data_IF_160056841593
#
_entry.id   IF_160056841593
#
_cell.length_a   1.000
_cell.length_b   1.000
_cell.length_c   1.000
_cell.angle_alpha   90.00
_cell.angle_beta   90.00
_cell.angle_gamma   90.00
#
_symmetry.space_group_name_H-M   'P 1'
#
loop_
_entity.id
_entity.type
_entity.pdbx_description
1 polymer ?
#
# COMPACT_ATOMS: atom_id res chain seq x y z
N UNK A 1 9.98 33.55 52.63
CA UNK A 1 10.28 33.44 51.35
C UNK A 1 8.18 33.42 50.95
N UNK A 2 7.48 34.25 50.22
CA UNK A 2 6.57 34.33 49.83
C UNK A 2 5.97 33.76 48.70
N UNK A 3 4.61 33.12 48.76
CA UNK A 3 3.81 32.38 48.46
C UNK A 3 3.43 32.31 46.91
N UNK A 4 4.16 33.89 46.35
CA UNK A 4 4.20 34.33 44.97
C UNK A 4 5.99 33.68 44.71
N UNK A 5 6.68 33.82 45.36
CA UNK A 5 7.86 32.65 45.03
C UNK A 5 7.74 31.73 44.50
N UNK A 6 7.03 30.70 45.31
CA UNK A 6 6.66 28.95 45.19
C UNK A 6 5.56 28.94 44.03
N UNK A 7 4.49 29.94 43.65
CA UNK A 7 3.93 29.91 42.53
C UNK A 7 4.64 29.77 41.42
N UNK A 8 5.38 30.52 41.31
CA UNK A 8 6.10 31.35 39.97
C UNK A 8 7.44 29.62 39.99
N UNK A 9 7.84 29.09 40.63
CA UNK A 9 8.84 28.05 40.47
C UNK A 9 7.59 26.85 39.87
N UNK A 10 6.48 26.67 40.56
CA UNK A 10 5.65 25.83 40.40
C UNK A 10 5.39 25.65 38.82
N UNK A 11 5.10 27.01 38.18
CA UNK A 11 4.43 27.23 36.98
C UNK A 11 5.68 27.17 36.48
N UNK A 12 6.99 27.20 36.30
CA UNK A 12 8.10 26.78 35.38
C UNK A 12 8.28 25.50 35.56
N UNK A 13 8.28 24.94 36.49
CA UNK A 13 8.34 23.22 36.59
C UNK A 13 7.07 22.75 35.57
N UNK A 14 6.39 22.72 35.84
CA UNK A 14 4.75 22.53 34.51
C UNK A 14 5.60 22.93 33.45
N UNK A 15 5.73 24.17 32.88
CA UNK A 15 5.99 24.13 31.64
C UNK A 15 7.14 23.44 31.27
N UNK A 16 8.33 23.47 31.53
CA UNK A 16 9.53 22.68 31.49
C UNK A 16 9.38 21.51 31.04
N UNK A 17 7.63 20.61 32.17
CA UNK A 17 7.56 19.27 31.62
C UNK A 17 6.71 18.87 30.81
N UNK A 18 5.93 19.87 29.90
CA UNK A 18 5.32 20.24 28.82
C UNK A 18 6.01 20.26 28.08
N UNK A 19 7.33 20.87 27.72
CA UNK A 19 8.15 20.89 26.77
C UNK A 19 8.81 19.61 26.70
N UNK A 20 9.40 19.33 27.73
CA UNK A 20 10.09 17.60 27.99
C UNK A 20 9.27 16.88 26.91
N UNK A 21 8.11 16.66 27.49
CA UNK A 21 6.94 15.58 26.76
C UNK A 21 6.76 15.72 25.50
N UNK A 22 6.46 17.65 24.72
CA UNK A 22 6.55 18.00 23.48
C UNK A 22 8.22 17.06 22.71
N UNK A 23 8.94 17.46 23.09
CA UNK A 23 10.21 17.49 22.56
C UNK A 23 10.64 15.40 22.14
N UNK A 24 9.65 14.76 23.39
CA UNK A 24 9.56 13.50 23.33
C UNK A 24 8.87 12.92 22.18
N UNK A 25 7.94 13.60 21.78
CA UNK A 25 6.67 12.79 20.36
C UNK A 25 7.40 13.83 19.67
N UNK A 26 8.33 14.17 19.25
CA UNK A 26 8.52 15.43 18.27
C UNK A 26 9.00 14.24 17.31
N UNK A 27 10.20 13.07 17.89
CA UNK A 27 10.48 11.86 17.00
C UNK A 27 9.91 10.58 16.77
N UNK A 28 8.61 10.39 17.50
CA UNK A 28 7.30 10.05 16.77
C UNK A 28 6.85 10.32 15.95
N UNK A 29 6.40 11.98 15.83
CA UNK A 29 5.57 12.96 14.55
C UNK A 29 6.71 12.75 13.44
N UNK A 30 7.70 12.88 13.49
CA UNK A 30 9.07 13.18 12.35
C UNK A 30 8.85 11.86 11.78
N UNK A 31 8.85 10.51 12.28
CA UNK A 31 8.38 9.25 11.49
C UNK A 31 7.30 9.15 10.86
N UNK A 32 6.24 9.68 11.47
CA UNK A 32 4.97 9.82 10.72
C UNK A 32 4.64 10.88 9.96
N UNK A 33 5.98 11.44 9.26
CA UNK A 33 5.55 12.52 8.23
C UNK A 33 4.95 14.16 9.36
N UNK A 34 4.61 14.08 10.72
CA UNK A 34 3.64 14.72 11.15
C UNK A 34 4.91 15.83 12.01
N UNK A 35 5.80 16.13 11.38
CA UNK A 35 6.47 17.41 12.11
C UNK A 35 6.30 18.62 12.28
N UNK A 36 5.30 19.08 11.71
CA UNK A 36 4.74 19.88 12.25
C UNK A 36 3.70 20.40 12.92
N UNK A 37 2.99 19.00 13.96
CA UNK A 37 3.01 19.08 15.09
C UNK A 37 3.62 19.87 16.10
N UNK A 38 4.70 19.61 16.23
CA UNK A 38 5.55 19.97 17.60
C UNK A 38 6.04 21.41 17.59
N UNK A 39 6.24 22.34 16.42
CA UNK A 39 5.75 23.58 16.68
C UNK A 39 4.60 24.08 16.93
N UNK A 40 3.71 23.87 16.20
CA UNK A 40 2.44 24.10 17.25
C UNK A 40 1.85 23.82 18.66
N UNK A 41 2.71 22.49 18.97
CA UNK A 41 2.48 22.32 20.54
C UNK A 41 3.19 23.15 21.15
N UNK A 42 4.23 23.33 20.79
CA UNK A 42 5.02 24.55 21.40
C UNK A 42 4.92 25.74 21.38
N UNK A 43 4.35 26.37 20.42
CA UNK A 43 3.02 27.79 20.26
C UNK A 43 2.36 27.90 21.78
N UNK A 44 1.12 26.56 21.66
CA UNK A 44 0.64 26.38 22.44
C UNK A 44 1.01 26.52 23.90
N UNK A 45 2.03 25.78 24.23
CA UNK A 45 2.88 25.90 25.52
C UNK A 45 3.81 27.38 25.78
N UNK A 46 3.58 28.22 24.96
CA UNK A 46 4.10 29.90 25.26
C UNK A 46 5.20 29.83 24.89
N UNK A 47 5.65 29.00 24.15
CA UNK A 47 7.63 29.49 23.37
C UNK A 47 7.20 30.15 22.09
N UNK A 48 8.83 31.06 21.76
CA UNK A 48 8.49 32.10 20.47
C UNK A 48 7.59 31.90 19.66
N UNK A 49 6.67 33.07 18.86
CA UNK A 49 5.58 32.61 18.38
C UNK A 49 6.18 32.54 16.81
N UNK A 50 6.94 33.54 16.81
CA UNK A 50 7.76 34.10 15.11
C UNK A 50 8.57 32.91 15.43
N UNK A 51 9.06 32.35 15.67
CA UNK A 51 10.21 31.05 15.59
C UNK A 51 9.34 30.01 14.94
N UNK A 52 8.33 29.50 16.21
CA UNK A 52 7.47 28.58 15.48
C UNK A 52 6.33 28.43 14.21
N UNK A 53 6.08 29.70 14.30
CA UNK A 53 5.27 30.11 12.84
C UNK A 53 6.25 30.29 11.52
N UNK A 54 7.56 30.53 11.50
CA UNK A 54 8.66 30.19 10.72
C UNK A 54 9.07 28.49 10.16
N UNK A 55 8.64 27.96 11.00
CA UNK A 55 8.92 26.78 11.00
C UNK A 55 7.77 25.84 11.29
N UNK A 56 6.34 26.03 11.02
CA UNK A 56 5.17 25.58 10.72
C UNK A 56 5.17 25.86 9.68
N UNK A 57 5.69 27.06 8.73
CA UNK A 57 5.41 27.55 7.32
C UNK A 57 6.33 27.16 6.48
N UNK A 58 7.66 26.51 7.04
CA UNK A 58 8.56 25.34 6.40
C UNK A 58 7.76 23.88 6.29
N UNK A 59 7.65 23.51 7.36
CA UNK A 59 7.06 21.98 7.58
C UNK A 59 5.76 21.95 6.72
N UNK A 60 4.77 22.63 6.97
CA UNK A 60 3.74 22.33 6.32
C UNK A 60 2.77 23.45 4.80
N UNK A 61 2.76 24.31 5.66
CA UNK A 61 2.56 25.39 4.16
C UNK A 61 3.28 25.28 2.68
N UNK A 62 5.09 25.43 2.90
CA UNK A 62 5.56 25.60 1.52
C UNK A 62 5.61 23.96 1.32
N UNK A 63 5.39 22.36 1.79
CA UNK A 63 5.18 21.61 1.17
C UNK A 63 3.76 21.47 0.09
N UNK A 64 2.32 22.13 1.23
CA UNK A 64 1.05 22.14 0.78
C UNK A 64 1.34 23.53 -0.86
N UNK A 65 1.75 24.05 -0.61
CA UNK A 65 2.11 25.19 -1.52
C UNK A 65 2.25 23.90 -3.06
N UNK A 66 3.40 24.04 -2.36
CA UNK A 66 3.67 22.60 -3.56
C UNK A 66 3.23 22.16 -4.22
N UNK A 67 2.49 21.24 -3.29
CA UNK A 67 1.49 20.50 -3.77
C UNK A 67 0.17 20.97 -4.52
N UNK A 68 0.12 22.03 -4.17
CA UNK A 68 -1.05 22.42 -4.80
C UNK A 68 -0.82 22.98 -6.25
N UNK A 69 0.55 23.73 -6.05
CA UNK A 69 0.95 24.29 -7.02
C UNK A 69 1.14 23.41 -8.51
N UNK A 70 1.90 22.10 -8.29
CA UNK A 70 1.87 21.03 -8.72
C UNK A 70 0.53 20.03 -9.23
N UNK A 71 -0.30 20.08 -8.78
CA UNK A 71 -1.67 20.13 -8.86
C UNK A 71 -2.44 20.86 -10.21
N UNK A 72 -1.95 22.36 -9.65
CA UNK A 72 -2.75 23.06 -10.80
C UNK A 72 -2.11 22.87 -12.37
N UNK A 73 -0.60 22.61 -11.96
CA UNK A 73 0.21 22.31 -13.19
C UNK A 73 -0.16 21.32 -13.64
N UNK A 74 -0.05 19.84 -13.01
CA UNK A 74 -0.77 19.25 -13.67
C UNK A 74 -2.19 18.80 -14.01
N UNK A 75 -2.90 19.66 -13.17
CA UNK A 75 -4.21 19.17 -14.07
C UNK A 75 -4.22 20.11 -15.19
N UNK A 76 -3.81 21.69 -15.70
CA UNK A 76 -3.19 22.21 -16.89
C UNK A 76 -3.06 21.84 -18.00
N UNK A 77 -1.35 20.58 -17.51
CA UNK A 77 -0.73 20.16 -18.64
C UNK A 77 -0.97 18.56 -19.55
N UNK A 78 -1.90 18.08 -18.37
CA UNK A 78 -2.24 16.10 -18.66
C UNK A 78 -2.86 16.32 -20.24
N UNK A 79 -4.11 17.39 -19.93
CA UNK A 79 -5.28 17.39 -21.64
C UNK A 79 -4.55 17.73 -22.66
N UNK A 80 -2.92 18.46 -22.30
CA UNK A 80 -2.13 18.87 -23.72
C UNK A 80 -1.93 17.82 -24.40
N UNK A 81 -1.58 16.84 -23.29
CA UNK A 81 -0.29 15.69 -24.24
C UNK A 81 -1.49 14.14 -25.00
N UNK A 82 -1.85 14.25 -26.21
CA UNK A 82 -2.49 13.26 -27.04
C UNK A 82 -2.15 12.14 -27.06
N UNK A 83 -2.38 11.36 -26.67
CA UNK A 83 -1.37 9.49 -26.81
C UNK A 83 -2.47 8.90 -28.13
N UNK A 84 -1.65 8.22 -28.34
CA UNK A 84 -2.62 7.08 -29.41
C UNK A 84 -4.08 6.71 -28.41
N UNK A 85 -4.12 6.69 -27.14
CA UNK A 85 -5.13 6.02 -26.13
C UNK A 85 -6.28 7.57 -25.77
N UNK A 86 -6.12 7.94 -26.08
CA UNK A 86 -6.51 9.51 -25.28
C UNK A 86 -5.57 10.78 -24.46
N UNK A 87 -6.07 11.49 -23.78
CA UNK A 87 -5.27 12.43 -23.18
C UNK A 87 -5.05 11.94 -21.77
N UNK A 88 -4.38 12.32 -20.90
CA UNK A 88 -3.18 11.91 -19.97
C UNK A 88 -4.87 12.86 -18.79
N UNK A 89 -4.97 11.59 -17.73
CA UNK A 89 -6.34 12.11 -16.93
C UNK A 89 -5.08 13.12 -16.10
N UNK A 90 -6.00 14.14 -15.79
CA UNK A 90 -5.64 15.39 -14.48
C UNK A 90 -6.06 14.86 -13.13
N UNK A 91 -5.90 15.36 -12.02
CA UNK A 91 -5.94 14.90 -10.95
C UNK A 91 -7.45 14.77 -10.24
N UNK A 92 -8.04 15.85 -10.99
CA UNK A 92 -9.61 15.37 -10.80
C UNK A 92 -10.30 14.17 -11.25
N UNK A 93 -9.87 13.99 -12.37
CA UNK A 93 -10.21 12.48 -13.32
C UNK A 93 -9.88 11.22 -12.71
N UNK A 94 -9.01 11.42 -12.17
CA UNK A 94 -8.13 9.98 -11.72
C UNK A 94 -8.88 10.05 -9.85
N UNK A 95 -9.35 11.45 -9.36
CA UNK A 95 -10.63 11.36 -8.51
C UNK A 95 -11.58 10.78 -8.32
N UNK A 96 -12.12 11.20 -9.42
CA UNK A 96 -13.57 10.43 -10.02
C UNK A 96 -13.40 9.04 -10.29
N UNK A 97 -12.55 8.51 -11.17
CA UNK A 97 -12.21 7.36 -11.04
C UNK A 97 -11.62 6.46 -9.89
N UNK A 98 -11.12 7.19 -8.66
CA UNK A 98 -10.73 6.23 -7.72
C UNK A 98 -12.33 6.25 -7.01
N UNK A 99 -13.34 7.07 -7.11
CA UNK A 99 -14.53 7.27 -6.23
C UNK A 99 -15.51 6.18 -7.35
N UNK A 100 -15.79 6.06 -8.81
CA UNK A 100 -16.12 5.05 -9.48
C UNK A 100 -15.79 3.49 -9.01
N UNK A 101 -14.26 3.49 -8.76
CA UNK A 101 -13.83 2.28 -8.37
C UNK A 101 -14.65 1.72 -7.29
N UNK A 102 -14.66 2.71 -6.44
CA UNK A 102 -15.09 1.79 -4.91
C UNK A 102 -16.40 1.80 -4.93
N UNK A 103 -17.57 2.58 -5.64
CA UNK A 103 -18.71 2.59 -5.94
C UNK A 103 -18.96 1.29 -6.99
N UNK A 104 -18.52 0.89 -7.24
CA UNK A 104 -18.60 -0.53 -8.09
C UNK A 104 -17.95 -1.55 -7.20
N UNK A 105 -16.86 -1.68 -6.58
CA UNK A 105 -16.52 -2.24 -5.28
C UNK A 105 -17.86 -2.92 -4.25
N UNK A 106 -18.55 -1.52 -3.89
CA UNK A 106 -19.52 -1.93 -2.85
C UNK A 106 -20.85 -2.71 -3.83
N UNK A 107 -21.10 -2.38 -5.10
CA UNK A 107 -22.09 -2.57 -5.80
C UNK A 107 -22.03 -4.55 -6.07
N UNK A 108 -21.05 -4.63 -6.17
CA UNK A 108 -20.02 -6.16 -6.28
C UNK A 108 -20.71 -6.76 -4.80
N UNK A 109 -19.99 -5.94 -3.85
CA UNK A 109 -20.06 -6.67 -2.93
C UNK A 109 -21.99 -7.05 -2.47
N UNK A 110 -22.68 -6.13 -2.72
CA UNK A 110 -24.08 -5.96 -2.90
C UNK A 110 -24.84 -7.21 -3.38
N UNK A 111 -24.02 -7.75 -4.77
CA UNK A 111 -24.76 -8.48 -5.38
C UNK A 111 -24.17 -9.75 -5.31
N UNK A 112 -23.10 -10.05 -4.74
CA UNK A 112 -22.13 -11.22 -4.61
C UNK A 112 -23.10 -11.74 -3.06
N UNK A 113 -23.88 -10.68 -2.15
CA UNK A 113 -24.42 -11.20 -1.08
C UNK A 113 -25.62 -11.84 -1.22
N UNK A 114 -26.74 -10.94 -1.97
CA UNK A 114 -27.73 -11.45 -2.83
C UNK A 114 -27.59 -12.31 -3.34
N UNK A 115 -26.65 -12.84 -3.92
CA UNK A 115 -26.51 -13.89 -4.76
C UNK A 115 -26.36 -15.76 -3.97
N UNK A 116 -25.50 -15.34 -2.60
CA UNK A 116 -25.89 -16.45 -1.48
C UNK A 116 -26.58 -16.51 -0.69
N UNK A 117 -27.40 -15.32 -0.66
CA UNK A 117 -28.81 -15.26 0.12
C UNK A 117 -30.12 -16.52 -0.69
N UNK A 118 -29.68 -16.15 -2.22
CA UNK A 118 -30.39 -16.97 -2.62
C UNK A 118 -30.10 -18.73 -3.18
N UNK A 119 -29.32 -18.49 -2.91
CA UNK A 119 -28.23 -19.83 -3.03
C UNK A 119 -28.74 -20.48 -1.59
N UNK A 120 -28.83 -19.85 -0.49
CA UNK A 120 -29.07 -20.50 1.08
C UNK A 120 -30.81 -20.97 0.82
N UNK A 121 -31.46 -19.70 0.19
CA UNK A 121 -32.92 -19.66 0.47
C UNK A 121 -33.21 -21.07 -0.36
N UNK A 122 -32.58 -21.03 -1.30
CA UNK A 122 -32.80 -22.33 -2.72
C UNK A 122 -32.69 -23.74 -1.83
N UNK A 123 -31.62 -23.62 -1.08
CA UNK A 123 -31.25 -25.04 -0.66
C UNK A 123 -31.75 -25.21 0.37
N UNK A 124 -32.32 -24.36 1.97
CA UNK A 124 -33.64 -24.51 2.39
C UNK A 124 -34.24 -25.17 2.04
N UNK A 125 -35.13 -24.39 0.88
CA UNK A 125 -36.19 -25.33 0.33
C UNK A 125 -36.34 -26.95 0.16
N UNK A 126 -34.74 -27.24 -0.14
CA UNK A 126 -34.71 -28.59 -0.65
C UNK A 126 -34.67 -29.41 0.86
N UNK A 127 -34.01 -28.72 1.81
CA UNK A 127 -34.12 -29.66 3.04
C UNK A 127 -35.51 -29.34 3.78
N UNK A 128 -36.01 -29.17 3.37
CA UNK A 128 -37.62 -28.25 4.07
C UNK A 128 -38.58 -29.92 3.34
N UNK A 129 -38.23 -29.67 2.09
CA UNK A 129 -38.99 -30.48 1.32
C UNK A 129 -37.81 -32.64 1.37
N UNK A 130 -37.62 -32.78 2.14
CA UNK A 130 -36.54 -33.76 2.27
C UNK A 130 -36.08 -34.36 1.58
N UNK A 131 -35.16 -33.29 0.71
CA UNK A 131 -34.20 -33.62 -0.67
C UNK A 131 -32.81 -33.02 -0.54
N UNK A 132 -32.20 -33.37 1.00
CA UNK A 132 -31.20 -32.99 1.43
C UNK A 132 -29.77 -32.93 -0.06
N UNK A 133 -30.09 -34.27 -0.95
CA UNK A 133 -29.13 -34.36 -1.88
C UNK A 133 -28.69 -33.48 -3.25
N UNK A 134 -30.18 -32.57 -3.10
CA UNK A 134 -30.13 -31.30 -3.79
C UNK A 134 -29.42 -30.29 -3.29
N UNK A 135 -28.95 -30.08 -2.14
CA UNK A 135 -28.27 -29.08 -1.82
C UNK A 135 -26.91 -29.04 -2.66
N UNK A 136 -27.03 -27.72 -3.72
CA UNK A 136 -25.28 -27.61 -3.81
C UNK A 136 -24.83 -26.00 -3.26
N UNK A 137 -23.54 -26.16 -3.59
CA UNK A 137 -22.79 -24.54 -3.08
C UNK A 137 -22.45 -23.71 -4.40
N UNK A 138 -22.85 -23.14 -4.70
CA UNK A 138 -22.87 -22.10 -6.28
C UNK A 138 -21.87 -20.76 -5.88
N UNK A 139 -20.76 -21.48 -6.61
CA UNK A 139 -20.13 -20.41 -6.20
C UNK A 139 -20.12 -18.73 -6.81
N UNK A 140 -20.26 -17.49 -6.39
CA UNK A 140 -20.72 -16.29 -6.86
C UNK A 140 -18.81 -16.06 -7.99
N UNK A 141 -19.51 -15.80 -9.49
CA UNK A 141 -18.90 -15.81 -10.74
C UNK A 141 -18.71 -14.50 -11.24
N UNK A 142 -18.70 -13.90 -10.36
CA UNK A 142 -18.78 -12.01 -10.89
C UNK A 142 -17.29 -11.68 -10.87
N UNK A 143 -17.08 -10.71 -11.72
CA UNK A 143 -15.55 -10.05 -12.31
C UNK A 143 -15.32 -9.39 -10.59
N UNK A 144 -14.26 -9.76 -10.55
CA UNK A 144 -13.14 -9.56 -9.03
C UNK A 144 -13.38 -7.53 -8.90
N UNK A 145 -13.93 -7.48 -7.52
CA UNK A 145 -13.84 -5.98 -7.14
C UNK A 145 -12.35 -5.53 -7.52
N UNK A 146 -11.91 -4.24 -7.70
CA UNK A 146 -10.62 -3.24 -7.16
C UNK A 146 -10.18 -3.92 -6.17
N UNK A 147 -10.40 -3.62 -4.65
CA UNK A 147 -10.01 -3.95 -3.91
C UNK A 147 -9.36 -5.96 -3.44
N UNK A 148 -10.23 -6.23 -4.13
CA UNK A 148 -10.05 -7.97 -4.49
C UNK A 148 -8.41 -8.28 -5.23
N UNK A 149 -8.45 -7.56 -6.27
CA UNK A 149 -7.27 -7.47 -7.33
C UNK A 149 -6.31 -6.61 -6.50
N UNK A 150 -6.46 -5.70 -5.75
CA UNK A 150 -4.95 -5.53 -5.13
C UNK A 150 -4.96 -6.69 -4.15
N UNK A 151 -5.74 -7.28 -3.05
CA UNK A 151 -5.02 -8.28 -2.45
C UNK A 151 -4.45 -9.01 -3.12
N UNK A 152 -5.33 -9.89 -4.03
CA UNK A 152 -4.71 -10.90 -5.06
C UNK A 152 -3.26 -10.26 -5.53
N UNK A 153 -3.01 -9.30 -6.12
CA UNK A 153 -1.79 -9.03 -6.43
C UNK A 153 -0.85 -8.99 -5.18
N UNK A 154 -0.45 -8.19 -4.05
CA UNK A 154 -0.20 -8.54 -3.06
C UNK A 154 0.19 -10.25 -2.92
N UNK A 155 -1.35 -10.68 -2.58
CA UNK A 155 -0.52 -12.38 -1.99
C UNK A 155 0.21 -12.67 -3.08
N UNK A 156 0.19 -12.62 -4.16
CA UNK A 156 0.83 -13.14 -5.83
C UNK A 156 2.46 -12.81 -5.26
N UNK A 157 2.91 -11.12 -5.21
CA UNK A 157 4.09 -11.14 -5.03
C UNK A 157 4.57 -11.55 -3.64
N UNK A 158 3.93 -10.83 -2.91
CA UNK A 158 4.86 -11.45 -1.61
C UNK A 158 4.79 -13.33 -1.45
N UNK A 159 4.27 -14.28 -2.08
CA UNK A 159 4.51 -15.61 -2.55
C UNK A 159 5.56 -15.67 -3.02
N UNK A 160 5.68 -14.98 -4.34
CA UNK A 160 7.03 -15.21 -4.68
C UNK A 160 8.24 -14.80 -4.43
N UNK A 161 7.99 -13.25 -3.27
CA UNK A 161 9.13 -12.87 -2.69
C UNK A 161 9.75 -13.86 -1.49
N UNK A 162 8.65 -14.74 -0.85
CA UNK A 162 8.92 -15.80 0.51
C UNK A 162 9.71 -16.78 -0.77
N UNK A 163 9.31 -17.28 -1.73
CA UNK A 163 10.10 -18.35 -2.57
C UNK A 163 11.75 -18.09 -3.11
N UNK A 164 11.65 -16.58 -3.43
CA UNK A 164 12.88 -16.51 -3.82
C UNK A 164 13.72 -15.96 -2.48
N UNK A 165 13.11 -15.38 -1.37
CA UNK A 165 13.90 -15.22 -0.21
C UNK A 165 14.34 -16.55 0.12
N UNK A 166 13.73 -17.50 0.52
CA UNK A 166 14.03 -19.05 0.57
C UNK A 166 15.17 -19.18 0.27
N UNK A 167 15.45 -19.29 -0.96
CA UNK A 167 16.81 -19.53 -1.72
C UNK A 167 17.25 -18.50 -2.17
N UNK A 168 17.45 -17.81 -1.72
CA UNK A 168 18.15 -16.41 -2.28
C UNK A 168 19.24 -15.91 -1.02
N UNK A 169 18.56 -16.05 0.38
CA UNK A 169 19.06 -16.14 1.33
C UNK A 169 20.20 -17.03 1.68
N UNK A 170 19.86 -17.85 1.82
CA UNK A 170 21.16 -19.04 1.81
C UNK A 170 22.05 -18.91 0.70
N UNK A 171 21.93 -18.63 -0.30
CA UNK A 171 23.14 -18.68 -1.32
C UNK A 171 23.79 -17.81 -1.10
N UNK A 172 23.61 -16.15 -0.47
CA UNK A 172 23.82 -15.40 -0.28
C UNK A 172 24.52 -15.28 1.21
N UNK A 173 24.35 -15.45 2.39
CA UNK A 173 25.15 -16.86 3.10
C UNK A 173 26.23 -17.43 3.26
N UNK A 174 26.47 -18.57 1.80
CA UNK A 174 27.06 -18.94 1.83
C UNK A 174 28.27 -18.44 0.89
N UNK A 175 27.85 -17.66 -0.18
CA UNK A 175 28.64 -16.53 -1.15
C UNK A 175 29.64 -15.56 0.43
N UNK A 176 28.69 -15.50 1.31
CA UNK A 176 29.20 -14.22 2.24
C UNK A 176 30.56 -15.18 3.18
N UNK A 177 30.00 -15.98 3.58
CA UNK A 177 30.93 -17.43 4.31
C UNK A 177 31.88 -18.02 3.30
N UNK A 178 32.18 -18.15 2.19
CA UNK A 178 33.32 -18.97 1.48
C UNK A 178 33.64 -18.16 0.58
N UNK A 179 34.86 -18.04 0.00
CA UNK A 179 35.52 -16.99 -1.14
C UNK A 179 35.33 -17.85 -2.57
N UNK A 180 35.35 -19.42 -2.05
CA UNK A 180 34.86 -20.22 -3.54
C UNK A 180 33.40 -20.50 -3.85
N UNK A 181 32.69 -20.09 -3.14
CA UNK A 181 30.92 -19.72 -3.49
C UNK A 181 30.83 -18.76 -3.87
N UNK A 182 31.75 -17.82 -3.25
CA UNK A 182 31.48 -16.37 -3.76
C UNK A 182 31.99 -15.97 -5.48
N UNK A 183 32.78 -17.29 -5.22
CA UNK A 183 33.72 -16.66 -6.64
C UNK A 183 32.69 -17.60 -7.76
N UNK A 184 32.08 -18.55 -7.70
CA UNK A 184 31.39 -19.50 -8.30
C UNK A 184 29.60 -18.16 -8.63
N UNK A 185 29.18 -17.62 -7.48
CA UNK A 185 27.79 -16.81 -7.33
C UNK A 185 28.10 -15.68 -8.00
N UNK A 186 29.19 -14.53 -7.96
CA UNK A 186 29.41 -13.26 -8.28
C UNK A 186 29.02 -13.31 -9.54
N UNK A 187 29.65 -13.98 -10.69
CA UNK A 187 29.50 -13.79 -11.78
C UNK A 187 28.46 -13.86 -11.81
N UNK A 188 27.14 -14.75 -11.91
CA UNK A 188 25.87 -15.21 -12.29
C UNK A 188 25.29 -13.95 -12.09
N UNK A 189 25.37 -13.56 -10.47
CA UNK A 189 24.90 -12.13 -9.96
C UNK A 189 25.08 -10.62 -10.89
N UNK A 190 26.20 -10.52 -11.26
CA UNK A 190 26.40 -9.39 -12.10
C UNK A 190 25.85 -9.87 -13.22
N UNK A 191 26.02 -10.98 -14.02
CA UNK A 191 24.54 -11.02 -15.74
C UNK A 191 23.65 -10.69 -15.46
N UNK A 192 23.08 -10.70 -13.75
CA UNK A 192 21.60 -11.18 -13.99
C UNK A 192 21.33 -9.39 -13.74
N UNK A 193 22.15 -8.67 -12.60
CA UNK A 193 22.10 -6.86 -11.95
C UNK A 193 21.58 -6.03 -13.27
N UNK A 194 21.99 -6.10 -14.36
CA UNK A 194 21.99 -5.04 -15.59
C UNK A 194 20.55 -5.46 -16.42
N UNK A 195 19.82 -6.51 -16.15
CA UNK A 195 18.68 -7.00 -16.92
C UNK A 195 17.40 -6.22 -16.47
N UNK A 196 16.68 -5.65 -16.82
CA UNK A 196 15.40 -4.89 -16.43
C UNK A 196 14.33 -6.29 -16.42
N UNK A 197 13.64 -6.31 -15.33
CA UNK A 197 12.60 -7.40 -14.90
C UNK A 197 11.45 -7.51 -16.05
N UNK A 198 11.09 -6.64 -16.72
CA UNK A 198 10.70 -6.71 -17.50
C UNK A 198 10.84 -7.49 -19.23
N UNK A 199 12.14 -7.50 -19.59
CA UNK A 199 12.69 -8.61 -20.21
C UNK A 199 12.71 -10.03 -20.10
N UNK A 200 12.53 -10.38 -18.74
CA UNK A 200 12.21 -11.49 -18.76
C UNK A 200 10.74 -12.05 -18.49
N UNK A 201 9.92 -11.48 -19.08
CA UNK A 201 8.59 -11.71 -18.78
C UNK A 201 8.13 -12.56 -20.17
N UNK A 202 8.78 -12.58 -21.03
CA UNK A 202 8.61 -13.64 -22.26
C UNK A 202 9.32 -15.13 -21.97
N UNK A 203 10.25 -15.20 -21.76
CA UNK A 203 10.87 -16.36 -20.93
C UNK A 203 10.41 -16.49 -20.28
N UNK A 204 9.84 -16.16 -18.41
CA UNK A 204 8.98 -16.50 -17.59
C UNK A 204 7.61 -17.41 -18.01
N UNK A 205 7.20 -16.47 -18.98
CA UNK A 205 5.57 -16.82 -19.76
C UNK A 205 5.48 -18.47 -20.46
N UNK A 206 6.81 -18.43 -21.43
CA UNK A 206 7.21 -19.50 -22.56
C UNK A 206 7.57 -20.63 -21.17
N UNK A 207 8.61 -20.61 -20.21
CA UNK A 207 8.22 -21.59 -19.33
C UNK A 207 7.25 -22.42 -18.80
N UNK A 208 6.67 -21.41 -17.84
CA UNK A 208 5.43 -21.57 -17.04
C UNK A 208 4.21 -22.15 -18.17
N UNK A 209 3.99 -21.71 -19.14
CA UNK A 209 3.38 -22.23 -19.77
C UNK A 209 3.86 -23.44 -20.52
N UNK A 210 5.03 -24.05 -20.67
CA UNK A 210 5.22 -24.96 -21.34
C UNK A 210 5.13 -26.31 -19.91
N UNK A 211 5.31 -26.05 -18.93
CA UNK A 211 5.54 -26.60 -17.27
C UNK A 211 4.21 -26.72 -17.30
N UNK A 212 2.89 -26.04 -17.57
CA UNK A 212 1.72 -26.54 -17.32
C UNK A 212 0.93 -27.05 -18.39
N UNK A 213 1.68 -27.42 -19.27
CA UNK A 213 0.53 -28.12 -20.52
C UNK A 213 0.07 -29.56 -19.86
N UNK A 214 0.64 -30.07 -18.82
CA UNK A 214 0.38 -31.27 -18.09
C UNK A 214 -0.86 -30.90 -17.05
N UNK A 215 -1.88 -31.08 -17.54
CA UNK A 215 -3.37 -30.47 -16.35
C UNK A 215 -3.36 -30.99 -15.17
N UNK A 216 -3.32 -30.26 -14.25
CA UNK A 216 -3.61 -30.60 -12.62
C UNK A 216 -4.15 -29.96 -11.86
N UNK A 217 -5.09 -28.53 -12.86
CA UNK A 217 -6.02 -27.71 -12.31
C UNK A 217 -5.82 -27.05 -10.94
N UNK A 218 -4.93 -27.05 -10.30
CA UNK A 218 -4.24 -26.43 -8.65
C UNK A 218 -4.25 -24.90 -8.67
N UNK A 219 -4.11 -24.60 -10.09
CA UNK A 219 -3.85 -22.81 -10.10
C UNK A 219 -4.74 -21.99 -10.98
N UNK A 220 -5.12 -20.84 -11.00
CA UNK A 220 -5.93 -19.93 -12.28
C UNK A 220 -5.03 -19.35 -12.96
N UNK A 221 -5.14 -19.41 -13.74
CA UNK A 221 -4.14 -18.51 -15.43
C UNK A 221 -3.89 -16.86 -14.68
N UNK A 222 -4.78 -16.47 -14.06
CA UNK A 222 -3.92 -15.19 -13.48
C UNK A 222 -3.34 -15.11 -12.36
N UNK A 223 -2.95 -16.10 -11.54
CA UNK A 223 -2.49 -15.89 -10.71
C UNK A 223 -0.78 -16.02 -10.98
N UNK A 224 -0.75 -17.08 -12.39
CA UNK A 224 0.63 -17.50 -12.58
C UNK A 224 1.26 -16.46 -13.66
N UNK A 225 0.39 -16.15 -14.28
CA UNK A 225 0.64 -14.27 -15.44
C UNK A 225 0.70 -13.52 -14.98
N UNK A 226 0.39 -13.40 -13.39
CA UNK A 226 0.74 -11.86 -13.04
C UNK A 226 1.40 -12.00 -11.73
N UNK A 227 2.05 -13.54 -11.35
CA UNK A 227 3.29 -13.70 -10.73
C UNK A 227 4.71 -13.69 -11.44
#
# INVERSE_FOLDING_TARGET
MTTAATDMLNSEARRARLFTRINKMDAWFQVLGLAWITPVLKTAAGDNPKAQMKEIWRLLAVPLIAIAAFLVLWGALAPKVQTSLGAIPGPAAVWTEAVNLHQDAQAKAVKERAHYEKVEARNQRFIDRGQPERVKDIPFTGAPSYYQQIWTSIQTVFFGFLIASAVAIPLGILAGLSPVANSAINPLVQIFKPVSPLAWLPIVTMVVSALYATNDGLFSKSFLVSA
#
